data_IF_927467424925
#
_entry.id   IF_927467424925
#
_cell.length_a   1.000
_cell.length_b   1.000
_cell.length_c   1.000
_cell.angle_alpha   90.00
_cell.angle_beta   90.00
_cell.angle_gamma   90.00
#
_symmetry.space_group_name_H-M   'P 1'
#
loop_
_entity.id
_entity.type
_entity.pdbx_description
1 polymer ?
#
# COMPACT_ATOMS: atom_id res chain seq x y z
N UNK A 1 5.04 15.88 -14.69
CA UNK A 1 5.20 14.64 -14.00
C UNK A 1 4.32 14.66 -13.18
N UNK A 2 3.78 12.97 -13.07
CA UNK A 2 2.43 13.18 -11.60
C UNK A 2 3.30 12.61 -10.00
N UNK A 3 2.55 13.10 -9.19
CA UNK A 3 3.86 12.53 -8.03
C UNK A 3 3.01 11.08 -8.04
N UNK A 4 2.25 10.13 -8.03
CA UNK A 4 1.81 9.04 -7.92
C UNK A 4 3.30 8.06 -9.21
N UNK A 5 3.47 8.56 -9.75
CA UNK A 5 4.60 7.56 -10.36
C UNK A 5 5.71 6.89 -9.84
N UNK A 6 5.58 8.12 -8.84
CA UNK A 6 7.07 8.09 -7.92
C UNK A 6 6.53 7.40 -6.58
N UNK A 7 5.70 7.35 -6.06
CA UNK A 7 4.56 6.24 -5.43
C UNK A 7 5.02 4.76 -5.61
N UNK A 8 5.76 4.23 -4.62
CA UNK A 8 5.33 2.42 -5.02
C UNK A 8 4.26 1.82 -3.28
N UNK A 9 3.98 0.83 -4.15
CA UNK A 9 2.84 0.26 -3.59
C UNK A 9 3.63 -1.56 -3.46
N UNK A 10 4.19 -1.88 -2.43
CA UNK A 10 4.50 -2.99 -2.08
C UNK A 10 3.72 -3.70 -1.46
N UNK A 11 3.54 -5.26 -2.04
CA UNK A 11 2.19 -6.18 -1.57
C UNK A 11 2.74 -7.50 -1.08
N UNK A 12 3.00 -8.21 -0.02
CA UNK A 12 3.94 -9.28 0.44
C UNK A 12 3.60 -10.18 0.32
N UNK A 13 2.42 -10.54 -0.81
CA UNK A 13 2.10 -11.50 -1.87
C UNK A 13 2.55 -12.51 -2.46
N UNK A 14 2.60 -13.45 -2.76
CA UNK A 14 2.96 -14.39 -4.00
C UNK A 14 2.29 -14.03 -4.81
N UNK A 15 0.95 -13.72 -4.86
CA UNK A 15 -0.06 -13.77 -5.87
C UNK A 15 -0.15 -11.89 -6.00
N UNK A 16 -0.19 -12.06 -7.13
CA UNK A 16 -0.48 -10.52 -8.44
C UNK A 16 -2.21 -9.92 -7.55
N UNK A 17 -2.80 -10.66 -8.07
CA UNK A 17 -4.42 -9.81 -7.71
C UNK A 17 -4.89 -10.06 -5.86
N UNK A 18 -3.63 -11.19 -4.72
CA UNK A 18 -4.36 -11.28 -4.16
C UNK A 18 -3.71 -10.27 -2.98
N UNK A 19 -4.24 -9.25 -2.29
CA UNK A 19 -3.74 -8.12 -1.20
C UNK A 19 -3.52 -9.12 -0.02
N UNK A 20 -2.00 -8.44 0.98
CA UNK A 20 -1.42 -9.24 2.37
C UNK A 20 -1.15 -8.10 2.29
N UNK A 21 -0.18 -8.01 3.26
CA UNK A 21 1.00 -7.08 3.95
C UNK A 21 1.10 -5.74 2.81
N UNK A 22 0.31 -4.97 2.86
CA UNK A 22 0.91 -4.11 1.87
C UNK A 22 1.10 -2.52 2.55
N UNK A 23 2.46 -2.41 1.81
CA UNK A 23 3.54 -1.51 2.27
C UNK A 23 3.67 -0.31 1.59
N UNK A 24 3.28 0.99 1.88
CA UNK A 24 3.27 2.11 0.75
C UNK A 24 4.93 3.29 0.74
N UNK A 25 5.17 3.19 -0.08
CA UNK A 25 6.72 4.13 -0.10
C UNK A 25 6.80 5.12 -0.91
N UNK A 26 7.98 6.28 -0.31
CA UNK A 26 7.21 7.36 -1.51
C UNK A 26 8.11 7.32 -2.94
N UNK A 27 9.35 6.45 -2.82
CA UNK A 27 10.25 6.26 -4.03
C UNK A 27 10.15 4.65 -3.73
N UNK A 28 10.51 4.69 -5.24
CA UNK A 28 10.72 3.11 -5.79
C UNK A 28 12.21 2.57 -4.85
N UNK A 29 13.53 3.61 -5.22
CA UNK A 29 15.13 3.61 -4.22
C UNK A 29 14.59 3.20 -2.44
N UNK A 30 13.76 3.71 -2.08
CA UNK A 30 12.88 3.74 -0.71
C UNK A 30 12.06 2.52 -0.34
N UNK A 31 11.93 1.65 -0.70
CA UNK A 31 11.33 0.34 -1.24
C UNK A 31 12.05 -0.68 -0.93
N UNK A 32 13.18 -0.34 -2.00
CA UNK A 32 14.28 -1.60 -2.47
C UNK A 32 15.31 -1.30 -1.28
N UNK A 33 15.78 -0.15 -0.66
CA UNK A 33 17.00 -0.09 0.51
C UNK A 33 16.49 -0.74 1.52
N UNK A 34 14.88 -0.68 2.03
CA UNK A 34 14.35 -1.57 2.95
C UNK A 34 14.02 -3.20 2.85
N UNK A 35 13.95 -3.43 1.91
CA UNK A 35 13.64 -4.85 1.53
C UNK A 35 14.85 -5.41 1.51
N UNK A 36 14.84 -6.89 2.09
CA UNK A 36 15.66 -8.15 2.55
C UNK A 36 15.66 -9.09 1.07
N UNK A 37 17.37 -9.06 0.66
CA UNK A 37 17.18 -9.85 -0.41
C UNK A 37 16.49 -11.15 -0.69
N UNK A 38 16.27 -11.95 0.48
CA UNK A 38 15.36 -13.47 0.55
C UNK A 38 14.32 -13.14 0.09
N UNK A 39 13.52 -11.71 0.03
CA UNK A 39 12.06 -11.66 0.03
C UNK A 39 11.75 -11.77 -1.70
N UNK A 40 13.05 -11.53 -2.65
CA UNK A 40 13.04 -11.51 -4.14
C UNK A 40 13.67 -12.73 -4.76
N UNK A 41 14.42 -13.70 -4.20
CA UNK A 41 15.17 -14.77 -4.39
C UNK A 41 13.97 -15.84 -4.55
N UNK A 42 14.23 -16.88 -5.55
CA UNK A 42 13.45 -17.48 -6.13
C UNK A 42 12.39 -18.16 -5.33
N UNK A 43 11.03 -17.66 -5.34
CA UNK A 43 9.98 -18.32 -4.76
C UNK A 43 8.87 -17.09 -3.86
N UNK A 44 10.00 -15.90 -3.75
CA UNK A 44 9.64 -14.87 -3.21
C UNK A 44 8.48 -13.84 -4.30
N UNK A 45 8.51 -12.44 -3.45
CA UNK A 45 7.73 -11.35 -3.91
C UNK A 45 8.63 -10.99 -5.50
N UNK A 46 8.46 -11.33 -6.07
CA UNK A 46 8.63 -10.87 -7.78
C UNK A 46 8.05 -9.06 -8.00
N UNK A 47 7.16 -8.61 -7.50
CA UNK A 47 6.56 -7.71 -7.60
C UNK A 47 6.12 -6.63 -6.85
N UNK A 48 5.88 -5.34 -7.35
CA UNK A 48 5.33 -3.88 -7.13
C UNK A 48 4.61 -3.61 -7.75
N UNK A 49 3.47 -1.95 -7.47
CA UNK A 49 2.75 -1.08 -8.31
C UNK A 49 3.38 -0.12 -8.09
N UNK A 50 3.47 1.02 -8.87
CA UNK A 50 3.54 3.04 -8.51
C UNK A 50 2.12 2.65 -8.48
N UNK A 51 1.78 3.80 -7.69
CA UNK A 51 0.22 5.02 -7.83
C UNK A 51 -0.43 5.01 -9.09
N UNK A 52 0.63 4.60 -10.35
CA UNK A 52 -0.56 4.93 -11.29
C UNK A 52 -0.82 3.12 -11.75
N UNK A 53 -0.47 2.29 -11.14
CA UNK A 53 -0.91 0.76 -11.75
C UNK A 53 0.42 0.26 -12.61
N UNK A 54 1.06 1.03 -12.14
CA UNK A 54 2.48 0.28 -13.18
C UNK A 54 3.08 -0.55 -12.59
N UNK A 55 3.05 -2.10 -13.51
CA UNK A 55 4.09 -3.04 -12.65
C UNK A 55 5.72 -2.56 -12.46
N UNK A 56 5.68 -3.28 -11.40
CA UNK A 56 7.28 -2.81 -11.18
C UNK A 56 7.96 -4.36 -11.22
N UNK A 57 8.87 -4.95 -11.75
CA UNK A 57 9.70 -6.07 -11.63
C UNK A 57 10.44 -5.90 -10.28
N UNK A 58 10.92 -6.91 -9.45
CA UNK A 58 11.60 -6.73 -8.64
C UNK A 58 12.75 -7.93 -8.99
N UNK A 59 14.37 -7.57 -8.62
CA UNK A 59 15.29 -8.39 -9.17
C UNK A 59 16.61 -7.82 -8.08
N UNK A 60 17.69 -8.65 -8.16
CA UNK A 60 18.63 -9.21 -7.21
C UNK A 60 19.95 -7.94 -8.46
N UNK A 61 20.61 -7.52 -7.70
CA UNK A 61 21.88 -6.93 -7.98
C UNK A 61 22.77 -7.16 -7.18
N UNK A 62 23.61 -8.89 -7.05
CA UNK A 62 23.84 -9.10 -6.16
C UNK A 62 23.27 -9.35 -4.74
N UNK A 63 23.41 -8.55 -3.48
CA UNK A 63 22.73 -8.65 -2.66
C UNK A 63 21.93 -7.27 -2.30
N UNK A 64 21.74 -6.46 -3.68
CA UNK A 64 20.90 -5.56 -3.37
C UNK A 64 19.48 -5.65 -4.07
N UNK A 65 18.71 -5.44 -3.75
CA UNK A 65 17.42 -5.55 -4.24
C UNK A 65 17.47 -4.13 -5.29
N UNK A 66 16.89 -4.57 -6.24
CA UNK A 66 16.69 -3.51 -7.63
C UNK A 66 15.21 -3.73 -7.64
N UNK A 67 15.11 -2.31 -8.19
CA UNK A 67 13.28 -2.87 -9.20
C UNK A 67 13.27 -1.78 -10.71
N UNK A 68 12.61 -2.28 -11.18
CA UNK A 68 11.89 -1.24 -12.82
C UNK A 68 10.77 -1.46 -13.44
N UNK A 69 10.50 -0.35 -14.09
CA UNK A 69 9.10 -0.54 -14.42
C UNK A 69 8.78 -1.34 -15.70
N UNK A 70 8.14 -2.52 -15.44
CA UNK A 70 7.25 -3.48 -16.67
C UNK A 70 7.03 -2.71 -17.66
N UNK A 71 7.51 -2.43 -18.79
CA UNK A 71 6.30 -1.20 -19.90
C UNK A 71 6.24 -2.62 -20.59
N UNK A 72 6.21 -3.70 -20.49
CA UNK A 72 5.64 -4.75 -21.27
C UNK A 72 4.40 -5.10 -20.76
N UNK A 73 3.68 -4.80 -19.84
CA UNK A 73 2.15 -4.77 -19.24
C UNK A 73 1.49 -3.62 -19.22
N UNK A 74 0.40 -3.11 -19.44
CA UNK A 74 -0.17 -2.41 -19.64
C UNK A 74 -0.60 -2.15 -17.69
N UNK A 75 -0.66 -0.70 -17.42
CA UNK A 75 -1.26 -0.23 -16.07
C UNK A 75 -2.31 -1.44 -15.70
N UNK A 76 -2.32 -1.42 -14.65
CA UNK A 76 -3.53 -2.30 -13.58
C UNK A 76 -4.28 -1.55 -12.24
N UNK A 77 -4.90 -0.26 -12.77
CA UNK A 77 -5.74 0.30 -11.71
C UNK A 77 -6.27 -0.23 -10.73
N UNK A 78 -7.09 -1.75 -11.42
CA UNK A 78 -7.86 -2.46 -10.32
C UNK A 78 -6.94 -3.48 -9.48
N UNK A 79 -6.20 -3.94 -9.92
CA UNK A 79 -5.44 -4.41 -8.79
C UNK A 79 -4.62 -3.42 -7.94
N UNK A 80 -4.71 -2.35 -8.37
CA UNK A 80 -3.76 -1.12 -7.56
C UNK A 80 -4.81 -0.68 -6.38
N UNK A 81 -6.27 -0.37 -7.27
CA UNK A 81 -7.04 0.13 -6.22
C UNK A 81 -7.75 -1.20 -5.43
N UNK A 82 -7.45 -2.47 -5.54
CA UNK A 82 -7.82 -3.16 -4.68
C UNK A 82 -6.74 -3.49 -3.81
N UNK A 83 -5.90 -3.28 -3.53
CA UNK A 83 -4.84 -3.16 -2.45
C UNK A 83 -4.58 -2.11 -1.63
N UNK A 84 -4.98 -0.77 -2.08
CA UNK A 84 -4.99 0.55 -1.21
C UNK A 84 -6.69 0.45 -0.46
N UNK A 85 -7.74 -0.17 -0.75
CA UNK A 85 -9.01 -0.77 -0.35
C UNK A 85 -8.65 -1.36 0.53
N UNK A 86 -7.96 -2.62 0.93
CA UNK A 86 -7.71 -3.35 1.91
C UNK A 86 -6.90 -3.00 2.94
N UNK A 87 -5.45 -2.08 2.59
CA UNK A 87 -5.38 -1.28 3.46
C UNK A 87 -5.90 -0.07 4.27
N UNK A 88 -6.69 0.44 3.32
CA UNK A 88 -7.80 1.58 3.87
C UNK A 88 -8.96 1.23 4.81
N UNK A 89 -9.15 -0.36 4.53
CA UNK A 89 -10.37 -0.73 5.21
C UNK A 89 -9.91 -1.13 6.42
N UNK A 90 -8.99 -1.68 6.41
CA UNK A 90 -7.97 -2.51 7.92
C UNK A 90 -7.73 -1.01 8.62
N UNK A 91 -7.75 -0.06 8.27
CA UNK A 91 -7.32 1.61 9.28
C UNK A 91 -9.00 1.93 9.21
N UNK A 92 -9.79 1.88 8.41
CA UNK A 92 -10.97 2.20 9.36
C UNK A 92 -11.28 1.22 10.34
N UNK A 93 -11.40 -0.12 9.93
CA UNK A 93 -12.03 -0.77 11.20
C UNK A 93 -10.89 -0.80 12.13
N UNK A 94 -9.56 -0.14 12.71
CA UNK A 94 -8.79 -0.34 13.52
C UNK A 94 -9.21 0.94 14.41
N UNK A 95 -9.94 2.69 13.16
CA UNK A 95 -10.12 3.63 14.06
C UNK A 95 -11.36 3.31 14.51
N UNK A 96 -12.45 2.77 13.85
CA UNK A 96 -13.64 2.48 14.47
C UNK A 96 -13.30 1.91 15.96
N UNK A 97 -12.71 0.88 16.22
CA UNK A 97 -12.50 -0.02 17.10
C UNK A 97 -11.77 0.97 18.34
N UNK A 98 -10.78 1.91 17.85
CA UNK A 98 -10.67 2.82 18.78
C UNK A 98 -11.47 4.21 19.09
N UNK A 99 -12.37 4.20 18.43
CA UNK A 99 -13.24 5.47 19.18
C UNK A 99 -14.51 5.02 19.86
N UNK A 100 -14.91 3.58 19.82
CA UNK A 100 -15.59 3.10 20.50
C UNK A 100 -15.13 3.08 21.85
N UNK A 101 -13.67 3.01 22.19
CA UNK A 101 -12.73 2.30 23.66
C UNK A 101 -13.12 3.38 24.64
N UNK A 102 -13.71 3.01 25.91
CA UNK A 102 -14.43 3.90 26.92
C UNK A 102 -12.51 4.46 27.01
N UNK A 103 -13.12 6.15 27.81
CA UNK A 103 -11.63 6.96 27.93
C UNK A 103 -10.88 6.59 28.90
N UNK A 104 -9.86 5.60 28.76
CA UNK A 104 -9.35 4.83 29.84
C UNK A 104 -7.62 6.29 30.00
N UNK A 105 -7.75 6.99 31.42
CA UNK A 105 -7.68 7.97 31.97
C UNK A 105 -6.64 9.12 31.03
N UNK A 106 -6.35 8.98 30.04
CA UNK A 106 -5.48 10.53 29.55
C UNK A 106 -5.71 9.93 28.26
N UNK A 107 -6.77 9.11 27.74
CA UNK A 107 -6.86 9.54 26.01
C UNK A 107 -8.23 9.19 25.95
N UNK A 108 -8.71 10.63 25.50
CA UNK A 108 -10.04 10.79 24.94
C UNK A 108 -10.44 9.44 23.96
N UNK A 109 -11.51 9.09 23.46
CA UNK A 109 -11.87 8.42 22.32
C UNK A 109 -11.53 9.24 20.97
N UNK A 110 -10.96 8.31 19.92
CA UNK A 110 -10.93 8.99 18.51
C UNK A 110 -12.08 9.70 18.35
N UNK A 111 -12.32 10.92 17.72
CA UNK A 111 -13.31 11.19 17.35
C UNK A 111 -13.50 10.83 15.29
N UNK A 112 -14.58 10.29 14.42
CA UNK A 112 -14.58 10.02 13.40
C UNK A 112 -15.38 11.07 12.77
N UNK A 113 -15.15 11.17 11.62
CA UNK A 113 -15.85 12.30 10.66
C UNK A 113 -17.44 11.41 10.88
N UNK A 114 -18.28 12.06 10.38
CA UNK A 114 -19.80 11.49 10.04
C UNK A 114 -19.69 9.97 8.87
N UNK A 115 -18.96 11.08 8.21
CA UNK A 115 -18.90 10.13 6.43
C UNK A 115 -17.70 8.56 6.51
N UNK A 116 -16.94 8.67 7.89
CA UNK A 116 -16.08 7.73 8.27
C UNK A 116 -16.63 6.82 9.29
N UNK A 117 -17.75 7.48 10.03
CA UNK A 117 -18.36 6.10 10.83
C UNK A 117 -19.20 5.77 10.23
N UNK A 118 -19.85 6.00 9.08
CA UNK A 118 -21.11 5.15 8.16
C UNK A 118 -20.03 4.07 7.09
N UNK A 119 -18.84 4.47 7.33
CA UNK A 119 -18.03 3.08 6.80
C UNK A 119 -17.86 3.64 4.80
N UNK A 120 -17.97 5.53 4.90
CA UNK A 120 -17.41 5.98 3.39
C UNK A 120 -15.84 6.07 3.65
N UNK A 121 -15.29 5.57 2.96
CA UNK A 121 -13.56 5.89 1.89
C UNK A 121 -13.71 6.35 0.68
N UNK A 122 -12.76 6.84 0.73
CA UNK A 122 -12.59 7.10 -0.91
C UNK A 122 -12.33 6.33 -2.24
N UNK A 123 -12.56 6.73 -3.33
CA UNK A 123 -12.61 5.75 -4.36
C UNK A 123 -11.42 5.67 -5.21
N UNK A 124 -11.01 6.65 -4.90
CA UNK A 124 -9.58 7.24 -6.28
C UNK A 124 -8.04 6.82 -5.44
N UNK A 125 -7.13 6.39 -6.05
CA UNK A 125 -5.88 5.75 -5.85
C UNK A 125 -5.34 7.14 -4.67
N UNK A 126 -5.54 8.54 -4.94
CA UNK A 126 -5.13 9.88 -4.01
C UNK A 126 -5.85 9.75 -2.71
N UNK A 127 -7.46 10.02 -3.07
CA UNK A 127 -7.71 9.56 -2.08
C UNK A 127 -7.86 8.27 -0.60
N UNK A 128 -7.53 7.30 -1.65
CA UNK A 128 -7.27 6.47 -0.94
C UNK A 128 -5.80 6.28 -0.33
N UNK A 129 -5.19 6.80 -0.53
CA UNK A 129 -3.10 7.01 -0.30
C UNK A 129 -3.40 8.25 0.96
N UNK A 130 -4.19 9.44 0.08
CA UNK A 130 -4.44 10.25 1.78
C UNK A 130 -5.22 9.53 2.97
N UNK A 131 -5.70 8.72 2.86
CA UNK A 131 -6.90 8.78 3.83
C UNK A 131 -5.41 7.41 4.44
N UNK A 132 -4.88 6.76 4.14
CA UNK A 132 -3.73 5.52 4.54
C UNK A 132 -2.30 5.90 5.16
N UNK A 133 -2.49 7.27 4.98
CA UNK A 133 -1.67 8.44 5.57
C UNK A 133 -2.00 9.42 6.85
N UNK A 134 -3.13 9.69 6.75
CA UNK A 134 -4.01 10.42 8.16
C UNK A 134 -3.76 9.59 10.09
#
# INVERSE_FOLDING_TARGET
>A
MHWLSDVTIFNESTTYAVPDDISIYRTLDNMCSGMEPWMVEAGGIGFALNGLGQRIDLDLDGNDVIGSIDQTHAPDPDTLLTWLNFVAKNKQDARILRSQKKAFLLRAPLILGEHEAKGAFPDTVEGLLAYIHL
#
